data_IF_137664942387
#
_entry.id   IF_137664942387
#
_cell.length_a   1.000
_cell.length_b   1.000
_cell.length_c   1.000
_cell.angle_alpha   90.00
_cell.angle_beta   90.00
_cell.angle_gamma   90.00
#
_symmetry.space_group_name_H-M   'P 1'
#
loop_
_entity.id
_entity.type
_entity.pdbx_description
1 polymer ?
#
# COMPACT_ATOMS: atom_id res chain seq x y z
N UNK A 1 -0.82 -2.29 15.18
CA UNK A 1 0.55 -2.11 14.58
C UNK A 1 0.62 -2.34 13.20
N UNK A 2 1.24 -0.87 12.28
CA UNK A 2 1.23 -0.95 11.18
C UNK A 2 2.81 -1.34 10.19
N UNK A 3 2.83 -2.05 9.32
CA UNK A 3 4.01 -2.81 8.37
C UNK A 3 3.80 -1.72 7.47
N UNK A 4 4.78 -1.14 7.34
CA UNK A 4 4.99 0.12 5.99
C UNK A 4 6.05 0.03 5.09
N UNK A 5 5.74 0.42 3.50
CA UNK A 5 7.42 0.55 3.01
C UNK A 5 6.65 1.95 2.30
N UNK A 6 7.52 3.07 1.96
CA UNK A 6 7.83 4.18 1.16
C UNK A 6 9.06 4.66 0.52
N UNK A 7 8.79 4.52 -0.81
CA UNK A 7 9.74 5.07 -1.82
C UNK A 7 9.88 6.48 -2.06
N UNK A 8 8.85 7.23 -1.91
CA UNK A 8 9.23 8.62 -2.15
C UNK A 8 8.72 9.46 -0.92
N UNK A 9 7.99 8.51 0.19
CA UNK A 9 7.34 9.38 1.37
C UNK A 9 5.70 9.71 1.68
N UNK A 10 5.14 9.14 0.04
CA UNK A 10 3.67 9.44 0.69
C UNK A 10 3.07 8.26 1.31
N UNK A 11 3.51 7.12 1.21
CA UNK A 11 2.68 5.83 1.97
C UNK A 11 3.12 5.96 3.33
N UNK A 12 4.38 6.45 3.65
CA UNK A 12 4.92 7.17 4.93
C UNK A 12 4.53 8.16 5.74
N UNK A 13 3.77 8.67 5.03
CA UNK A 13 2.81 9.70 5.45
C UNK A 13 1.74 9.42 6.11
N UNK A 14 1.21 8.50 5.21
CA UNK A 14 -0.36 7.84 5.56
C UNK A 14 0.03 7.28 6.41
N UNK A 15 1.14 6.28 6.39
CA UNK A 15 1.27 5.32 7.91
C UNK A 15 1.34 6.11 8.96
N UNK A 16 2.68 6.96 9.13
CA UNK A 16 2.37 8.05 10.23
C UNK A 16 0.94 8.46 10.61
N UNK A 17 0.16 9.38 9.74
CA UNK A 17 -1.34 9.80 10.16
C UNK A 17 -1.86 8.80 10.91
N UNK A 18 -2.18 7.58 10.36
CA UNK A 18 -3.01 6.20 10.33
C UNK A 18 -2.70 5.65 11.90
N UNK A 19 -0.96 5.95 12.40
CA UNK A 19 -0.32 5.53 13.29
C UNK A 19 -0.24 6.51 14.79
N UNK A 20 -0.95 7.57 14.39
CA UNK A 20 -0.81 8.79 15.49
C UNK A 20 -2.61 9.04 16.05
N UNK A 21 -3.47 8.23 14.80
CA UNK A 21 -5.05 8.71 15.12
C UNK A 21 -5.22 7.23 15.69
N UNK A 22 -4.92 6.03 15.29
CA UNK A 22 -4.87 4.19 15.93
C UNK A 22 -4.39 4.31 17.48
N UNK A 23 -3.23 4.62 17.91
CA UNK A 23 -2.00 4.51 18.54
C UNK A 23 -1.12 3.19 18.20
N UNK A 24 -0.99 3.06 16.86
CA UNK A 24 -0.37 1.99 16.53
C UNK A 24 0.74 2.00 16.37
N UNK A 25 1.90 1.32 16.54
CA UNK A 25 3.64 0.88 15.94
C UNK A 25 3.45 1.23 14.41
N UNK A 26 4.91 1.90 14.37
CA UNK A 26 5.42 1.91 12.75
C UNK A 26 6.15 0.85 12.86
N UNK A 27 6.31 -0.15 11.64
CA UNK A 27 7.19 -1.15 11.91
C UNK A 27 7.91 -1.06 9.75
N UNK A 28 9.12 -0.45 9.30
CA UNK A 28 9.06 -0.46 8.14
C UNK A 28 9.33 -1.71 7.45
N UNK A 29 8.62 -2.56 6.05
CA UNK A 29 9.11 -3.45 6.01
C UNK A 29 10.61 -3.65 5.19
N UNK A 30 11.31 -2.69 5.08
CA UNK A 30 12.31 -2.30 4.59
C UNK A 30 13.77 -2.47 4.79
N UNK A 31 13.42 -3.04 6.28
CA UNK A 31 14.39 -3.27 7.26
C UNK A 31 14.08 -4.77 7.63
N UNK A 32 15.80 -5.13 7.54
CA UNK A 32 15.96 -6.80 7.48
C UNK A 32 16.06 -6.98 9.30
N UNK A 33 15.98 -6.17 9.89
CA UNK A 33 15.41 -6.57 11.51
C UNK A 33 14.12 -6.90 11.44
N UNK A 34 13.50 -6.14 10.47
CA UNK A 34 11.81 -6.89 10.96
C UNK A 34 11.28 -7.94 10.01
N UNK A 35 12.48 -8.48 9.67
CA UNK A 35 12.23 -10.08 9.35
C UNK A 35 11.98 -10.96 10.11
N UNK A 36 13.34 -10.72 11.38
CA UNK A 36 14.37 -11.09 12.23
C UNK A 36 13.59 -11.07 13.48
N UNK A 37 12.37 -10.33 13.76
CA UNK A 37 11.24 -10.24 14.76
C UNK A 37 10.24 -11.24 14.96
N UNK A 38 9.80 -11.83 15.96
CA UNK A 38 8.67 -12.33 15.92
C UNK A 38 7.25 -11.61 16.51
N UNK A 39 6.38 -11.16 15.79
CA UNK A 39 5.30 -10.37 16.21
C UNK A 39 3.92 -11.01 16.65
N UNK A 40 3.94 -10.64 18.25
CA UNK A 40 2.25 -11.39 18.66
C UNK A 40 1.07 -10.42 18.35
N UNK A 41 0.27 -11.01 17.76
CA UNK A 41 -1.06 -10.23 17.82
C UNK A 41 -1.93 -10.67 19.00
N UNK A 42 -2.18 -9.46 19.86
CA UNK A 42 -2.99 -9.66 20.88
C UNK A 42 -4.36 -9.78 20.75
N UNK A 43 -5.38 -10.27 21.56
CA UNK A 43 -6.74 -10.17 21.31
C UNK A 43 -7.11 -8.66 20.90
N UNK A 44 -7.61 -8.61 19.83
CA UNK A 44 -8.15 -7.61 19.50
C UNK A 44 -7.71 -6.44 18.71
N UNK A 45 -6.12 -6.83 18.84
CA UNK A 45 -5.07 -5.71 17.95
C UNK A 45 -5.12 -5.79 15.98
N UNK A 46 -5.01 -4.85 15.82
CA UNK A 46 -5.04 -4.63 14.57
C UNK A 46 -3.70 -4.61 13.40
N UNK A 47 -3.57 -5.52 12.60
CA UNK A 47 -2.31 -5.24 11.78
C UNK A 47 -2.64 -4.86 10.28
N UNK A 48 -2.04 -3.79 10.38
CA UNK A 48 -2.05 -2.82 8.99
C UNK A 48 -0.55 -2.84 8.04
N UNK A 49 -1.26 -3.03 6.84
CA UNK A 49 -0.30 -3.05 5.84
C UNK A 49 0.08 -1.42 4.82
N UNK A 50 0.82 -0.91 4.84
CA UNK A 50 0.84 0.66 4.37
C UNK A 50 1.99 0.25 3.21
N UNK A 51 1.93 0.37 1.50
CA UNK A 51 2.54 0.69 0.74
C UNK A 51 2.01 1.59 -0.50
N UNK A 52 3.07 2.19 -1.31
CA UNK A 52 2.68 2.46 -2.73
C UNK A 52 2.23 1.44 -4.13
N UNK A 53 1.35 2.05 -4.79
CA UNK A 53 1.08 0.98 -6.07
C UNK A 53 2.36 1.16 -7.11
N UNK A 54 2.85 0.22 -7.63
CA UNK A 54 3.81 0.55 -8.65
C UNK A 54 3.06 -0.47 -9.63
N UNK A 55 3.15 -0.19 -10.75
CA UNK A 55 2.82 -0.70 -12.14
C UNK A 55 1.26 -1.45 -12.02
N UNK A 56 0.58 -0.97 -11.43
CA UNK A 56 -0.71 -1.08 -11.18
C UNK A 56 -0.74 -2.76 -10.10
N UNK A 57 0.17 -2.31 -9.07
CA UNK A 57 0.43 -3.74 -8.52
C UNK A 57 1.23 -3.85 -7.01
N UNK A 58 1.10 -4.07 -5.82
CA UNK A 58 1.87 -4.03 -4.78
C UNK A 58 3.37 -4.13 -4.95
N UNK A 59 4.51 -3.79 -4.31
CA UNK A 59 5.39 -3.47 -4.94
C UNK A 59 6.30 -4.97 -4.30
N UNK A 60 7.29 -5.52 -5.10
CA UNK A 60 7.89 -6.66 -4.78
C UNK A 60 7.99 -6.77 -3.19
N UNK A 61 9.21 -5.89 -2.51
CA UNK A 61 9.26 -5.72 -1.19
C UNK A 61 8.25 -5.86 -0.25
N UNK A 62 7.07 -5.65 -0.69
CA UNK A 62 5.73 -5.63 0.14
C UNK A 62 5.37 -7.42 0.43
N UNK A 63 5.61 -7.56 -1.11
CA UNK A 63 4.79 -9.62 -1.26
C UNK A 63 6.08 -10.07 -0.71
N UNK A 64 7.90 -9.60 -0.44
CA UNK A 64 8.52 -10.54 -0.01
C UNK A 64 8.10 -10.92 1.30
N UNK A 65 8.00 -9.49 2.07
CA UNK A 65 7.93 -9.33 3.11
C UNK A 65 6.31 -9.36 3.46
N UNK A 66 5.27 -10.07 3.16
CA UNK A 66 4.09 -10.46 3.18
C UNK A 66 4.15 -12.09 3.76
N UNK A 67 5.33 -12.25 2.67
CA UNK A 67 5.45 -13.78 2.61
C UNK A 67 6.37 -14.79 3.65
N UNK A 68 7.27 -13.51 4.37
CA UNK A 68 8.30 -14.09 5.18
C UNK A 68 8.10 -13.73 6.99
N UNK A 69 7.46 -12.25 7.00
CA UNK A 69 7.47 -11.52 8.84
C UNK A 69 6.53 -12.88 9.34
N UNK A 70 7.10 -13.33 10.33
CA UNK A 70 6.88 -14.19 11.58
C UNK A 70 5.88 -13.16 12.42
N UNK A 71 4.70 -13.63 12.13
CA UNK A 71 3.47 -12.86 12.19
C UNK A 71 2.35 -13.43 12.89
N UNK A 72 1.91 -13.76 14.19
CA UNK A 72 0.87 -14.81 14.58
C UNK A 72 -0.61 -14.24 13.75
N UNK A 73 -1.56 -15.00 13.14
CA UNK A 73 -2.31 -14.88 12.62
C UNK A 73 -2.79 -13.71 13.18
N UNK A 74 -3.35 -12.71 12.21
CA UNK A 74 -4.40 -11.60 12.90
C UNK A 74 -5.85 -11.60 12.86
N UNK A 75 -6.36 -11.46 14.32
CA UNK A 75 -7.60 -10.96 14.16
C UNK A 75 -8.36 -9.91 13.47
N UNK A 76 -7.90 -9.15 13.43
CA UNK A 76 -8.08 -8.25 11.73
C UNK A 76 -6.90 -7.70 11.00
N UNK A 77 -7.10 -7.70 10.21
CA UNK A 77 -6.17 -7.42 8.76
C UNK A 77 -6.51 -6.24 8.07
N UNK A 78 -5.74 -5.42 7.65
CA UNK A 78 -6.21 -4.28 6.49
C UNK A 78 -5.23 -3.66 5.89
N UNK A 79 -5.15 -3.37 4.82
CA UNK A 79 -4.45 -2.57 3.98
C UNK A 79 -4.72 -1.30 3.54
N UNK A 80 -3.76 -0.33 3.50
CA UNK A 80 -3.74 1.02 2.89
C UNK A 80 -3.14 1.25 1.67
N UNK A 81 -3.33 1.32 0.64
CA UNK A 81 -2.17 1.64 -0.43
C UNK A 81 -2.57 3.39 -1.29
N UNK A 82 -1.32 3.77 -1.25
CA UNK A 82 -1.16 5.18 -2.13
C UNK A 82 -0.95 4.95 -3.62
N UNK A 83 -1.82 5.71 -4.28
CA UNK A 83 -1.21 5.70 -5.90
C UNK A 83 -1.98 7.45 -6.36
N UNK A 84 -0.85 7.89 -7.37
CA UNK A 84 -0.93 8.81 -7.99
C UNK A 84 -2.76 9.43 -8.98
N UNK A 85 -3.11 7.71 -9.58
CA UNK A 85 -4.06 8.15 -10.07
C UNK A 85 -5.17 6.80 -9.86
N UNK A 86 -4.93 6.01 -10.24
CA UNK A 86 -5.61 4.05 -10.01
C UNK A 86 -4.75 3.11 -9.37
N UNK A 87 -5.44 2.36 -8.82
CA UNK A 87 -4.71 1.00 -8.25
C UNK A 87 -4.93 0.05 -9.22
N UNK A 88 -5.64 -0.36 -10.14
CA UNK A 88 -5.42 -1.48 -10.74
C UNK A 88 -6.28 -2.35 -9.92
N UNK A 89 -5.90 -3.24 -10.22
CA UNK A 89 -6.14 -4.90 -9.19
C UNK A 89 -4.95 -4.61 -8.57
N UNK A 90 -4.80 -4.30 -7.24
CA UNK A 90 -3.44 -3.96 -6.45
C UNK A 90 -4.32 -4.82 -5.09
N UNK A 91 -5.37 -4.86 -5.49
CA UNK A 91 -6.48 -5.06 -3.72
C UNK A 91 -6.28 -6.27 -3.41
N UNK A 92 -6.66 -6.88 -5.49
CA UNK A 92 -6.74 -8.26 -5.39
C UNK A 92 -5.52 -9.41 -5.18
N UNK A 93 -4.50 -8.46 -5.72
CA UNK A 93 -3.15 -9.21 -5.52
C UNK A 93 -2.54 -9.26 -4.46
N UNK A 94 -2.64 -8.39 -3.29
CA UNK A 94 -2.37 -7.97 -1.90
C UNK A 94 -3.25 -8.82 -1.06
N UNK A 95 -4.60 -9.21 -1.57
CA UNK A 95 -5.02 -10.04 -0.80
C UNK A 95 -4.50 -11.72 -1.21
N UNK A 96 -4.85 -11.65 -2.05
CA UNK A 96 -4.62 -13.30 -2.76
C UNK A 96 -3.18 -13.65 -1.87
N UNK A 97 -2.10 -12.46 -2.06
CA UNK A 97 -1.00 -13.03 -1.20
C UNK A 97 -1.18 -13.25 0.31
N UNK A 98 -1.73 -12.01 1.04
CA UNK A 98 -2.88 -12.43 2.69
C UNK A 98 -2.93 -14.24 2.48
N UNK A 99 -4.39 -14.14 1.18
CA UNK A 99 -4.51 -15.45 1.22
C UNK A 99 -3.59 -16.73 1.61
N UNK A 100 -2.84 -16.66 0.78
CA UNK A 100 -1.95 -17.83 0.73
C UNK A 100 -1.14 -17.83 2.51
N UNK A 101 -1.00 -16.98 3.28
CA UNK A 101 -0.37 -16.97 4.48
C UNK A 101 -1.82 -17.53 5.16
N UNK A 102 -2.65 -18.18 4.98
CA UNK A 102 -3.91 -18.51 5.44
C UNK A 102 -4.19 -17.25 6.59
N UNK A 103 -4.01 -16.09 5.77
CA UNK A 103 -5.07 -15.24 6.98
C UNK A 103 -6.21 -14.38 6.15
N UNK A 104 -6.80 -13.43 6.94
CA UNK A 104 -8.22 -12.92 6.39
C UNK A 104 -7.75 -11.13 6.24
N UNK A 105 -7.91 -10.80 4.69
CA UNK A 105 -8.11 -9.49 5.22
C UNK A 105 -9.78 -8.87 5.15
N UNK A 106 -9.92 -7.87 6.21
CA UNK A 106 -10.39 -7.88 6.70
C UNK A 106 -11.50 -6.03 6.47
N UNK A 107 -10.79 -5.21 5.72
CA UNK A 107 -10.71 -4.02 5.10
C UNK A 107 -9.51 -3.54 4.15
N UNK A 108 -10.07 -2.89 3.48
CA UNK A 108 -8.63 -2.19 1.70
C UNK A 108 -9.16 -1.11 1.46
N UNK A 109 -8.20 0.12 1.60
CA UNK A 109 -8.35 1.30 1.29
C UNK A 109 -7.55 2.18 0.15
N UNK A 110 -7.62 2.83 -0.97
CA UNK A 110 -6.73 3.52 -1.34
C UNK A 110 -6.86 4.86 -1.00
N UNK A 111 -5.77 5.43 -1.12
CA UNK A 111 -5.58 7.13 -0.81
C UNK A 111 -4.98 7.81 -2.24
N UNK A 112 -5.33 8.64 -2.82
CA UNK A 112 -4.83 9.23 -3.93
C UNK A 112 -3.55 10.36 -3.44
N UNK A 113 -2.62 10.38 -4.05
CA UNK A 113 -1.51 10.68 -3.14
C UNK A 113 -0.81 11.41 -4.54
N UNK A 114 -0.44 12.87 -4.27
CA UNK A 114 1.05 13.53 -5.73
C UNK A 114 1.61 13.03 -6.10
N UNK A 115 1.75 12.94 -7.65
CA UNK A 115 2.67 12.13 -7.95
C UNK A 115 3.97 12.56 -8.18
N UNK A 116 4.50 11.28 -8.32
CA UNK A 116 6.07 11.07 -7.59
C UNK A 116 7.15 10.46 -8.94
N UNK A 117 6.68 10.13 -10.08
CA UNK A 117 6.90 9.34 -11.11
C UNK A 117 7.46 10.45 -12.11
N UNK A 118 8.37 10.52 -12.43
CA UNK A 118 9.42 11.44 -13.20
C UNK A 118 9.94 10.52 -13.93
N UNK A 119 9.99 9.37 -14.08
CA UNK A 119 10.85 8.51 -14.92
C UNK A 119 10.91 8.03 -16.39
N UNK A 120 9.82 8.44 -16.63
CA UNK A 120 9.54 8.36 -18.05
C UNK A 120 9.25 9.28 -18.96
N UNK A 121 9.49 9.57 -20.39
CA UNK A 121 8.87 10.28 -21.15
C UNK A 121 7.47 10.88 -21.29
N UNK A 122 6.80 11.86 -21.10
CA UNK A 122 5.45 12.02 -20.61
C UNK A 122 4.33 12.20 -19.07
N UNK A 123 5.52 11.69 -18.28
CA UNK A 123 4.86 11.51 -17.31
C UNK A 123 5.44 12.61 -16.63
N UNK A 124 5.32 13.47 -15.77
CA UNK A 124 5.72 14.69 -14.67
C UNK A 124 5.01 15.16 -13.45
N UNK A 125 5.61 15.25 -12.41
CA UNK A 125 4.75 15.56 -11.22
C UNK A 125 3.60 16.50 -11.10
N UNK A 126 2.59 16.22 -10.48
CA UNK A 126 1.69 17.05 -11.09
C UNK A 126 1.81 18.70 -10.76
N UNK A 127 0.97 19.64 -11.34
CA UNK A 127 0.94 20.73 -11.12
C UNK A 127 0.87 21.21 -9.99
N UNK A 128 0.92 22.42 -9.56
CA UNK A 128 0.80 22.96 -8.10
C UNK A 128 -0.73 22.74 -7.22
N UNK A 129 -1.58 23.18 -8.40
CA UNK A 129 -3.50 22.97 -7.57
C UNK A 129 -3.67 21.50 -7.85
N UNK A 130 -3.23 20.64 -8.59
CA UNK A 130 -3.65 19.66 -8.36
C UNK A 130 -2.49 19.28 -7.29
N UNK A 131 -1.51 18.52 -7.21
CA UNK A 131 -0.94 18.66 -5.69
C UNK A 131 -1.21 18.79 -4.40
N UNK A 132 -2.19 20.16 -4.42
CA UNK A 132 -2.44 20.86 -3.43
C UNK A 132 -3.85 20.21 -3.22
N UNK A 133 -4.67 20.22 -3.92
CA UNK A 133 -5.86 19.01 -3.92
C UNK A 133 -5.75 17.93 -3.61
N UNK A 134 -4.77 17.24 -4.24
CA UNK A 134 -4.33 16.01 -3.89
C UNK A 134 -4.27 15.16 -1.93
N UNK A 135 -3.39 16.39 -1.85
CA UNK A 135 -2.69 16.57 -0.03
C UNK A 135 -4.27 16.97 0.61
N UNK A 136 -5.08 17.75 0.70
CA UNK A 136 -6.10 18.01 1.04
C UNK A 136 -6.90 16.63 1.41
N UNK A 137 -7.49 16.56 -0.10
CA UNK A 137 -8.39 15.22 0.10
C UNK A 137 -7.58 13.96 0.11
N UNK A 138 -6.36 13.86 0.64
CA UNK A 138 -5.67 12.73 1.55
C UNK A 138 -5.43 12.84 3.23
N UNK A 139 -5.64 13.97 3.16
CA UNK A 139 -6.10 14.27 4.79
C UNK A 139 -7.35 13.71 5.23
N UNK A 140 -8.39 14.28 4.45
CA UNK A 140 -9.71 13.90 4.99
C UNK A 140 -9.99 12.18 4.44
N UNK A 141 -9.30 11.94 3.99
CA UNK A 141 -9.35 10.15 3.48
C UNK A 141 -8.91 9.41 4.56
N UNK A 142 -7.93 9.66 4.79
CA UNK A 142 -7.12 9.22 6.52
C UNK A 142 -7.46 8.90 7.35
N UNK A 143 -8.36 10.61 7.87
CA UNK A 143 -9.13 11.01 8.78
C UNK A 143 -10.48 9.88 8.70
N UNK A 144 -11.06 9.84 7.61
CA UNK A 144 -12.09 8.86 7.25
C UNK A 144 -11.90 7.15 7.41
N UNK A 145 -10.74 6.98 6.82
CA UNK A 145 -10.13 5.65 7.04
C UNK A 145 -9.65 5.33 8.56
N UNK A 146 -9.10 6.01 9.02
CA UNK A 146 -8.95 6.12 10.91
C UNK A 146 -10.27 5.66 11.91
N UNK A 147 -11.30 6.10 11.15
CA UNK A 147 -12.34 6.25 11.75
C UNK A 147 -13.56 4.75 11.31
N UNK A 148 -12.82 4.68 10.49
CA UNK A 148 -13.58 3.14 9.88
C UNK A 148 -12.54 2.06 10.76
N UNK A 149 -11.42 2.25 10.53
CA UNK A 149 -10.52 1.15 11.60
C UNK A 149 -10.78 0.67 13.00
N UNK A 150 -11.27 2.03 13.63
CA UNK A 150 -11.26 2.50 15.20
C UNK A 150 -12.60 1.13 15.17
N UNK A 151 -13.13 1.21 14.21
CA UNK A 151 -14.92 0.55 14.50
C UNK A 151 -14.42 -1.35 13.72
N UNK A 152 -13.67 -1.39 13.79
CA UNK A 152 -12.99 -2.62 12.69
C UNK A 152 -14.44 -2.93 11.85
N UNK A 153 -14.34 -2.00 10.61
CA UNK A 153 -15.08 -2.49 9.94
C UNK A 153 -14.40 -3.39 8.89
N UNK A 154 -15.41 -4.53 8.47
CA UNK A 154 -15.53 -5.38 7.63
C UNK A 154 -15.95 -5.18 6.22
N UNK A 155 -15.10 -5.38 5.47
CA UNK A 155 -15.64 -5.48 3.98
C UNK A 155 -15.65 -6.43 3.28
N UNK A 156 -16.80 -6.50 1.84
CA UNK A 156 -16.79 -7.00 0.95
C UNK A 156 -16.66 -6.88 -0.08
N UNK A 157 -16.22 -5.23 -0.27
CA UNK A 157 -15.47 -4.82 -1.81
C UNK A 157 -14.62 -3.61 -1.28
N UNK A 158 -13.40 -4.02 -1.41
CA UNK A 158 -12.23 -2.90 -0.58
C UNK A 158 -12.27 -1.51 -1.82
N UNK A 159 -12.57 -0.39 -0.38
CA UNK A 159 -12.43 1.15 -1.07
C UNK A 159 -11.57 1.50 -1.89
N UNK A 160 -11.08 0.73 -3.05
CA UNK A 160 -9.55 1.19 -3.65
C UNK A 160 -10.79 1.87 -5.18
N UNK A 161 -9.79 3.05 -5.81
CA UNK A 161 -10.26 3.33 -6.87
C UNK A 161 -9.42 2.98 -8.27
N UNK A 162 -10.03 1.51 -8.33
CA UNK A 162 -9.15 0.40 -9.89
C UNK A 162 -9.11 1.45 -11.08
N UNK A 163 -9.72 2.72 -10.91
CA UNK A 163 -9.65 3.32 -12.82
C UNK A 163 -10.43 2.21 -13.68
N UNK A 164 -10.04 2.51 -14.83
CA UNK A 164 -10.35 2.49 -15.98
C UNK A 164 -9.64 0.68 -16.36
N UNK A 165 -10.45 -0.26 -16.93
CA UNK A 165 -9.74 -1.25 -17.38
C UNK A 165 -8.50 -2.15 -16.34
N UNK A 166 -8.92 -2.43 -15.14
CA UNK A 166 -7.92 -3.00 -14.43
C UNK A 166 -7.20 -3.83 -14.34
N UNK A 167 -8.05 -4.78 -14.88
CA UNK A 167 -7.68 -6.06 -15.12
C UNK A 167 -6.27 -6.42 -16.56
N UNK A 168 -6.53 -5.67 -17.24
CA UNK A 168 -5.70 -5.20 -18.22
C UNK A 168 -3.99 -4.51 -17.73
N UNK A 169 -4.93 -3.53 -16.93
CA UNK A 169 -3.19 -2.76 -15.92
C UNK A 169 -2.08 -3.74 -15.53
N UNK A 170 -3.25 -4.44 -14.38
CA UNK A 170 -2.32 -5.24 -13.68
C UNK A 170 -1.66 -6.21 -14.05
N UNK A 171 -2.39 -7.00 -15.02
CA UNK A 171 -1.94 -8.03 -15.71
C UNK A 171 -1.41 -8.80 -16.73
N UNK A 172 -1.58 -7.83 -17.50
CA UNK A 172 -0.88 -7.58 -18.97
C UNK A 172 0.38 -6.31 -19.12
N UNK A 173 -0.47 -5.08 -18.69
CA UNK A 173 0.95 -3.80 -18.74
C UNK A 173 1.78 -4.07 -17.88
N UNK A 174 1.35 -4.24 -16.63
CA UNK A 174 2.39 -4.09 -15.15
C UNK A 174 3.34 -5.08 -15.23
N UNK A 175 3.53 -6.54 -15.68
CA UNK A 175 4.23 -7.16 -16.62
C UNK A 175 5.58 -6.57 -17.10
N UNK A 176 4.77 -6.40 -17.91
CA UNK A 176 5.23 -6.00 -19.27
C UNK A 176 6.16 -4.83 -18.98
N UNK A 177 5.91 -3.55 -18.45
CA UNK A 177 6.69 -2.46 -17.65
C UNK A 177 7.20 -2.73 -16.95
N UNK A 178 7.20 -3.49 -15.86
CA UNK A 178 8.58 -4.08 -15.33
C UNK A 178 9.02 -4.95 -15.85
N UNK A 179 8.96 -5.61 -16.54
CA UNK A 179 10.43 -6.30 -17.69
C UNK A 179 11.25 -5.64 -18.66
N UNK A 180 10.07 -4.58 -19.38
CA UNK A 180 11.28 -4.18 -20.10
C UNK A 180 11.25 -2.64 -19.73
N UNK A 181 10.70 -1.57 -19.08
CA UNK A 181 10.75 -0.44 -18.67
C UNK A 181 11.77 -0.24 -17.32
N UNK A 182 11.17 -0.98 -16.25
CA UNK A 182 12.17 -1.08 -14.88
C UNK A 182 13.12 -1.76 -15.15
N UNK A 183 14.07 -1.56 -15.83
CA UNK A 183 15.38 -2.39 -16.21
C UNK A 183 16.80 -1.41 -15.49
N UNK A 184 17.68 -2.43 -14.29
CA UNK A 184 18.61 -1.32 -13.55
C UNK A 184 19.77 -1.24 -14.58
N UNK A 185 19.73 -1.72 -15.70
CA UNK A 185 20.78 -0.95 -16.93
C UNK A 185 21.27 -0.12 -17.45
N UNK A 186 20.75 0.75 -17.14
CA UNK A 186 21.06 2.28 -17.39
C UNK A 186 22.09 2.60 -15.76
N UNK A 187 22.25 2.22 -14.97
CA UNK A 187 22.52 2.57 -13.81
C UNK A 187 23.83 1.80 -13.50
N UNK A 188 24.72 1.89 -14.49
CA UNK A 188 26.21 1.55 -13.81
C UNK A 188 27.01 2.69 -12.97
N UNK A 189 27.48 1.67 -12.20
CA UNK A 189 28.06 2.26 -11.21
C UNK A 189 29.80 2.22 -11.71
#
# INVERSE_FOLDING_TARGET
MIFYFSGTGNSQWVAKQLASQLGDTLIPMADEEALNEVYACAKGERVGFVFPVYAWSPPKVVLDFLARVRLDKPNYLYFVCTCGDDTGKTADVFVDAVMKRGWTCHAGYSVTMPNTYVSLPGFDVDDYDTERMKVQNAVARVEYIAGELKQNVRMHKYSCHEGAVPFIKTYVLGPLFNRFVMSPKPFRA
#
